data_IF_591149282664
#
_entry.id   IF_591149282664
#
_cell.length_a   1.000
_cell.length_b   1.000
_cell.length_c   1.000
_cell.angle_alpha   90.00
_cell.angle_beta   90.00
_cell.angle_gamma   90.00
#
_symmetry.space_group_name_H-M   'P 1'
#
loop_
_entity.id
_entity.type
_entity.pdbx_description
1 polymer ?
2 non-polymer ?
3 non-polymer ?
4 non-polymer ?
5 water ?
#
# COMPACT_ATOMS: atom_id res chain seq x y z
N UNK A 36 -6.10 -10.26 -16.05
CA UNK A 36 -4.64 -10.12 -15.98
C UNK A 36 -4.24 -8.67 -15.73
N UNK A 37 -3.13 -8.49 -15.00
CA UNK A 37 -2.65 -7.14 -14.69
C UNK A 37 -2.43 -6.32 -15.96
N UNK A 38 -1.97 -6.95 -17.03
CA UNK A 38 -1.75 -6.22 -18.28
C UNK A 38 -3.03 -5.64 -18.85
N UNK A 39 -4.12 -6.41 -18.80
CA UNK A 39 -5.40 -5.89 -19.27
C UNK A 39 -5.94 -4.82 -18.32
N UNK A 40 -5.64 -4.93 -17.03
CA UNK A 40 -6.08 -3.92 -16.08
C UNK A 40 -5.30 -2.62 -16.26
N UNK A 41 -3.98 -2.73 -16.50
CA UNK A 41 -3.17 -1.55 -16.73
C UNK A 41 -3.57 -0.85 -18.03
N UNK A 42 -3.81 -1.62 -19.09
CA UNK A 42 -4.18 -1.02 -20.37
C UNK A 42 -5.51 -0.28 -20.29
N UNK A 43 -6.42 -0.76 -19.43
CA UNK A 43 -7.66 -0.01 -19.21
C UNK A 43 -7.38 1.33 -18.55
N UNK A 44 -6.52 1.35 -17.54
CA UNK A 44 -6.15 2.61 -16.90
C UNK A 44 -5.36 3.50 -17.86
N UNK A 45 -4.54 2.89 -18.73
CA UNK A 45 -3.76 3.67 -19.69
C UNK A 45 -4.68 4.42 -20.64
N UNK A 46 -5.71 3.75 -21.16
CA UNK A 46 -6.64 4.41 -22.08
C UNK A 46 -7.45 5.49 -21.37
N UNK A 47 -7.86 5.22 -20.13
CA UNK A 47 -8.61 6.22 -19.37
C UNK A 47 -7.78 7.47 -19.14
N UNK A 48 -6.53 7.30 -18.68
CA UNK A 48 -5.67 8.44 -18.44
C UNK A 48 -5.42 9.22 -19.72
N UNK A 49 -5.26 8.52 -20.85
CA UNK A 49 -5.11 9.21 -22.12
C UNK A 49 -6.35 10.04 -22.46
N UNK A 50 -7.54 9.47 -22.23
CA UNK A 50 -8.75 10.22 -22.52
C UNK A 50 -8.91 11.46 -21.65
N UNK A 51 -8.65 11.32 -20.34
CA UNK A 51 -8.73 12.48 -19.46
C UNK A 51 -7.68 13.52 -19.80
N UNK A 52 -6.51 13.08 -20.26
CA UNK A 52 -5.47 14.03 -20.64
C UNK A 52 -5.86 14.84 -21.87
N UNK A 53 -6.41 14.17 -22.89
CA UNK A 53 -6.83 14.88 -24.09
C UNK A 53 -7.95 15.87 -23.78
N UNK A 54 -8.88 15.49 -22.89
CA UNK A 54 -9.98 16.37 -22.54
C UNK A 54 -9.52 17.59 -21.75
N UNK A 55 -8.36 17.52 -21.10
CA UNK A 55 -7.82 18.63 -20.32
C UNK A 55 -6.77 19.43 -21.09
N UNK A 56 -6.66 19.24 -22.40
CA UNK A 56 -5.63 19.92 -23.17
C UNK A 56 -5.84 21.42 -23.21
N UNK A 57 -7.07 21.88 -23.04
CA UNK A 57 -7.37 23.31 -23.09
C UNK A 57 -6.78 24.08 -21.91
N UNK A 58 -6.20 23.40 -20.92
CA UNK A 58 -5.63 24.06 -19.76
C UNK A 58 -4.13 24.31 -19.89
N UNK A 59 -3.56 24.11 -21.08
CA UNK A 59 -2.20 24.53 -21.36
C UNK A 59 -1.20 23.38 -21.32
N UNK A 60 0.01 23.70 -21.79
CA UNK A 60 1.06 22.69 -21.88
C UNK A 60 1.70 22.40 -20.53
N UNK A 61 1.64 23.35 -19.59
CA UNK A 61 2.24 23.12 -18.28
C UNK A 61 1.46 22.08 -17.49
N UNK A 62 0.14 22.24 -17.42
CA UNK A 62 -0.69 21.24 -16.76
C UNK A 62 -0.66 19.91 -17.52
N UNK A 63 -0.53 19.97 -18.84
CA UNK A 63 -0.41 18.75 -19.63
C UNK A 63 0.85 17.97 -19.26
N UNK A 64 1.93 18.69 -18.94
CA UNK A 64 3.14 18.01 -18.50
C UNK A 64 2.98 17.34 -17.15
N UNK A 65 2.17 17.92 -16.27
CA UNK A 65 1.89 17.27 -14.98
C UNK A 65 1.06 16.00 -15.19
N UNK A 66 0.09 16.04 -16.10
CA UNK A 66 -0.71 14.85 -16.38
C UNK A 66 0.14 13.77 -17.01
N UNK A 67 1.04 14.16 -17.93
CA UNK A 67 1.97 13.19 -18.51
C UNK A 67 2.88 12.59 -17.45
N UNK A 68 3.27 13.41 -16.46
CA UNK A 68 4.06 12.89 -15.35
C UNK A 68 3.27 11.90 -14.51
N UNK A 69 1.95 12.13 -14.38
CA UNK A 69 1.12 11.16 -13.69
C UNK A 69 1.04 9.85 -14.45
N UNK A 70 0.90 9.91 -15.77
CA UNK A 70 0.92 8.70 -16.59
C UNK A 70 2.23 7.95 -16.42
N UNK A 71 3.36 8.67 -16.46
CA UNK A 71 4.67 8.03 -16.35
C UNK A 71 4.86 7.36 -15.00
N UNK A 72 4.23 7.90 -13.95
CA UNK A 72 4.44 7.34 -12.61
C UNK A 72 3.57 6.11 -12.37
N UNK A 73 2.29 6.17 -12.74
CA UNK A 73 1.39 5.07 -12.47
C UNK A 73 1.69 3.88 -13.39
N UNK A 74 1.90 4.15 -14.68
CA UNK A 74 2.11 3.10 -15.65
C UNK A 74 3.55 2.64 -15.75
N UNK A 75 4.50 3.44 -15.31
CA UNK A 75 5.90 3.12 -15.45
C UNK A 75 6.47 2.28 -14.32
N UNK A 76 5.73 1.29 -13.87
CA UNK A 76 6.18 0.38 -12.84
C UNK A 76 5.08 0.06 -11.84
N UNK A 77 5.22 -1.09 -11.19
CA UNK A 77 4.25 -1.54 -10.20
C UNK A 77 3.90 -3.00 -10.40
N UNK A 78 3.47 -3.64 -9.30
CA UNK A 78 3.10 -5.04 -9.32
C UNK A 78 1.63 -5.28 -9.63
N UNK A 79 0.80 -4.24 -9.53
CA UNK A 79 -0.65 -4.34 -9.75
C UNK A 79 -1.30 -5.31 -8.76
N UNK A 80 -0.79 -5.37 -7.53
CA UNK A 80 -1.24 -6.38 -6.58
C UNK A 80 -2.69 -6.13 -6.13
N UNK A 81 -3.05 -4.86 -5.91
CA UNK A 81 -4.41 -4.58 -5.42
C UNK A 81 -5.48 -4.86 -6.47
N UNK A 82 -5.32 -4.45 -7.74
CA UNK A 82 -6.33 -4.84 -8.75
C UNK A 82 -6.44 -6.34 -8.93
N UNK A 83 -5.37 -7.10 -8.66
CA UNK A 83 -5.44 -8.55 -8.79
C UNK A 83 -6.28 -9.15 -7.67
N UNK A 84 -6.13 -8.65 -6.44
CA UNK A 84 -7.00 -9.10 -5.35
C UNK A 84 -8.46 -8.77 -5.64
N UNK A 85 -8.72 -7.63 -6.28
CA UNK A 85 -10.08 -7.30 -6.68
C UNK A 85 -10.58 -8.24 -7.77
N UNK A 86 -9.69 -8.67 -8.65
CA UNK A 86 -10.07 -9.60 -9.71
C UNK A 86 -10.50 -10.95 -9.14
N UNK A 87 -9.81 -11.41 -8.08
CA UNK A 87 -10.16 -12.70 -7.50
C UNK A 87 -11.40 -12.61 -6.61
N UNK A 88 -11.64 -11.47 -5.96
CA UNK A 88 -12.89 -11.29 -5.25
C UNK A 88 -14.08 -11.32 -6.17
N UNK A 89 -13.90 -10.87 -7.41
CA UNK A 89 -14.95 -11.02 -8.43
C UNK A 89 -15.10 -12.47 -8.84
N UNK A 90 -13.99 -13.18 -9.08
CA UNK A 90 -14.07 -14.57 -9.53
C UNK A 90 -14.61 -15.50 -8.45
N UNK A 91 -14.35 -15.19 -7.18
CA UNK A 91 -14.79 -16.06 -6.09
C UNK A 91 -16.30 -16.18 -6.02
N UNK A 92 -17.03 -15.20 -6.56
CA UNK A 92 -18.47 -15.13 -6.38
C UNK A 92 -19.19 -15.22 -7.73
N UNK A 93 -18.58 -14.69 -8.77
CA UNK A 93 -19.19 -14.66 -10.09
C UNK A 93 -18.72 -15.82 -10.95
N UNK A 94 -19.35 -15.95 -12.12
CA UNK A 94 -18.97 -16.95 -13.12
C UNK A 94 -18.41 -16.31 -14.38
N UNK A 95 -19.09 -15.34 -14.94
CA UNK A 95 -18.57 -14.64 -16.11
C UNK A 95 -17.38 -13.78 -15.71
N UNK A 96 -16.33 -13.80 -16.55
CA UNK A 96 -15.20 -12.93 -16.31
C UNK A 96 -15.64 -11.47 -16.45
N UNK A 97 -15.02 -10.57 -15.70
CA UNK A 97 -15.53 -9.19 -15.63
C UNK A 97 -15.47 -8.48 -16.98
N UNK A 98 -16.41 -7.56 -17.17
CA UNK A 98 -16.42 -6.72 -18.36
C UNK A 98 -15.19 -5.82 -18.39
N UNK A 99 -14.83 -5.31 -19.57
CA UNK A 99 -13.66 -4.41 -19.64
C UNK A 99 -13.80 -3.17 -18.77
N UNK A 100 -15.01 -2.62 -18.64
CA UNK A 100 -15.20 -1.48 -17.74
C UNK A 100 -15.00 -1.87 -16.29
N UNK A 101 -15.27 -3.13 -15.94
CA UNK A 101 -15.03 -3.57 -14.56
C UNK A 101 -13.54 -3.67 -14.30
N UNK A 102 -12.76 -4.09 -15.30
CA UNK A 102 -11.30 -4.05 -15.15
C UNK A 102 -10.80 -2.63 -14.96
N UNK A 103 -11.45 -1.66 -15.59
CA UNK A 103 -11.12 -0.26 -15.34
C UNK A 103 -11.44 0.12 -13.90
N UNK A 104 -12.54 -0.40 -13.35
CA UNK A 104 -12.85 -0.18 -11.94
C UNK A 104 -11.77 -0.77 -11.05
N UNK A 105 -11.24 -1.94 -11.41
CA UNK A 105 -10.17 -2.54 -10.62
C UNK A 105 -8.88 -1.74 -10.74
N UNK A 106 -8.65 -1.10 -11.89
CA UNK A 106 -7.46 -0.28 -12.07
C UNK A 106 -7.51 1.00 -11.24
N UNK A 107 -8.71 1.42 -10.80
CA UNK A 107 -8.81 2.61 -9.97
C UNK A 107 -8.00 2.47 -8.68
N UNK A 108 -7.85 1.24 -8.18
CA UNK A 108 -7.00 1.01 -7.03
C UNK A 108 -5.54 1.37 -7.32
N UNK A 109 -5.09 1.15 -8.56
CA UNK A 109 -3.72 1.51 -8.92
C UNK A 109 -3.56 3.02 -8.97
N UNK A 110 -4.51 3.73 -9.57
CA UNK A 110 -4.44 5.19 -9.61
C UNK A 110 -4.59 5.77 -8.21
N UNK A 111 -5.46 5.17 -7.39
CA UNK A 111 -5.57 5.59 -5.99
C UNK A 111 -4.26 5.34 -5.24
N UNK A 112 -3.54 4.27 -5.59
CA UNK A 112 -2.28 3.98 -4.93
C UNK A 112 -1.23 5.04 -5.26
N UNK A 113 -1.26 5.60 -6.46
CA UNK A 113 -0.36 6.69 -6.80
C UNK A 113 -0.59 7.90 -5.92
N UNK A 114 -1.86 8.22 -5.64
CA UNK A 114 -2.16 9.31 -4.73
C UNK A 114 -1.58 9.07 -3.35
N UNK A 115 -1.67 7.83 -2.86
CA UNK A 115 -1.12 7.51 -1.55
C UNK A 115 0.40 7.59 -1.56
N UNK A 116 1.04 7.08 -2.60
CA UNK A 116 2.51 7.08 -2.66
C UNK A 116 3.06 8.49 -2.81
N UNK A 117 2.42 9.31 -3.65
CA UNK A 117 2.92 10.67 -3.88
C UNK A 117 2.86 11.47 -2.58
N UNK A 118 1.73 11.39 -1.88
CA UNK A 118 1.61 12.13 -0.62
C UNK A 118 2.44 11.51 0.48
N UNK A 119 2.66 10.20 0.44
CA UNK A 119 3.50 9.55 1.43
C UNK A 119 4.95 9.98 1.29
N UNK A 120 5.41 10.20 0.05
CA UNK A 120 6.78 10.67 -0.16
C UNK A 120 6.98 12.07 0.41
N UNK A 121 5.95 12.91 0.39
CA UNK A 121 6.03 14.20 1.05
C UNK A 121 6.03 14.04 2.56
N UNK A 122 5.19 13.13 3.08
CA UNK A 122 5.14 12.88 4.52
C UNK A 122 6.47 12.34 5.01
N UNK A 123 7.05 11.39 4.29
CA UNK A 123 8.30 10.78 4.70
C UNK A 123 9.53 11.56 4.24
N UNK A 124 9.33 12.62 3.45
CA UNK A 124 10.42 13.41 2.89
C UNK A 124 11.44 12.54 2.18
N UNK A 125 10.92 11.61 1.38
CA UNK A 125 11.77 10.71 0.60
C UNK A 125 12.22 11.38 -0.69
N UNK A 126 13.47 11.11 -1.08
CA UNK A 126 14.02 11.69 -2.30
C UNK A 126 13.85 10.80 -3.50
N UNK A 127 13.81 9.48 -3.30
CA UNK A 127 13.65 8.52 -4.39
C UNK A 127 12.63 7.47 -4.00
N UNK A 128 12.01 6.88 -5.03
CA UNK A 128 11.08 5.76 -4.86
C UNK A 128 11.36 4.73 -5.94
N UNK A 129 11.82 3.55 -5.54
CA UNK A 129 12.18 2.47 -6.46
C UNK A 129 13.18 2.96 -7.51
N UNK A 130 14.22 3.64 -7.03
CA UNK A 130 15.28 4.13 -7.88
C UNK A 130 14.97 5.40 -8.63
N UNK A 131 13.69 5.78 -8.75
CA UNK A 131 13.34 7.01 -9.46
C UNK A 131 13.12 8.15 -8.47
N UNK A 132 13.41 9.38 -8.86
CA UNK A 132 13.20 10.51 -7.93
C UNK A 132 11.73 10.71 -7.63
N UNK A 133 11.46 11.15 -6.40
CA UNK A 133 10.09 11.41 -5.98
C UNK A 133 9.56 12.66 -6.68
N UNK A 134 8.26 12.89 -6.51
CA UNK A 134 7.59 13.97 -7.25
C UNK A 134 8.15 15.34 -6.87
N UNK A 135 8.36 15.58 -5.58
CA UNK A 135 8.83 16.90 -5.16
C UNK A 135 10.22 17.23 -5.70
N UNK A 136 11.03 16.21 -6.01
CA UNK A 136 12.33 16.47 -6.62
C UNK A 136 12.27 16.61 -8.13
N UNK A 137 11.31 15.94 -8.79
CA UNK A 137 11.16 16.11 -10.22
C UNK A 137 10.70 17.53 -10.56
N UNK A 138 9.75 18.07 -9.80
CA UNK A 138 9.25 19.41 -10.09
C UNK A 138 10.17 20.50 -9.59
N UNK A 139 10.96 20.23 -8.55
CA UNK A 139 12.01 21.16 -8.16
C UNK A 139 13.10 21.23 -9.22
N UNK A 140 13.41 20.09 -9.86
CA UNK A 140 14.37 20.09 -10.94
C UNK A 140 13.84 20.82 -12.17
N UNK A 141 12.55 20.63 -12.48
CA UNK A 141 11.93 21.42 -13.53
C UNK A 141 12.02 22.91 -13.23
N UNK A 142 11.77 23.28 -11.97
CA UNK A 142 11.88 24.68 -11.55
C UNK A 142 13.28 25.24 -11.84
N UNK A 143 14.32 24.46 -11.52
CA UNK A 143 15.68 24.94 -11.75
C UNK A 143 16.04 24.89 -13.24
N UNK A 144 15.54 23.88 -13.96
CA UNK A 144 15.79 23.81 -15.40
C UNK A 144 15.28 25.05 -16.12
N UNK A 145 14.10 25.52 -15.74
CA UNK A 145 13.50 26.70 -16.35
C UNK A 145 14.03 28.01 -15.77
N UNK A 146 14.97 27.93 -14.82
CA UNK A 146 15.51 29.12 -14.14
C UNK A 146 14.38 29.97 -13.57
N UNK A 147 13.40 29.31 -12.96
CA UNK A 147 12.25 29.99 -12.40
C UNK A 147 12.61 30.69 -11.10
N UNK A 148 11.69 31.53 -10.61
CA UNK A 148 11.93 32.31 -9.41
C UNK A 148 11.34 31.62 -8.19
N UNK A 149 11.90 31.94 -7.03
CA UNK A 149 11.43 31.40 -5.76
C UNK A 149 12.19 30.16 -5.35
N UNK A 150 11.66 29.51 -4.32
CA UNK A 150 12.25 28.28 -3.82
C UNK A 150 11.88 27.11 -4.72
N UNK A 151 12.85 26.42 -5.33
CA UNK A 151 12.49 25.24 -6.13
C UNK A 151 11.90 24.12 -5.30
N UNK A 152 12.38 23.93 -4.07
CA UNK A 152 11.86 22.88 -3.21
C UNK A 152 10.43 23.16 -2.77
N UNK A 153 10.06 24.44 -2.64
CA UNK A 153 8.68 24.77 -2.31
C UNK A 153 7.76 24.53 -3.50
N UNK A 154 8.23 24.84 -4.71
CA UNK A 154 7.44 24.52 -5.90
C UNK A 154 7.30 23.01 -6.07
N UNK A 155 8.37 22.27 -5.81
CA UNK A 155 8.29 20.82 -5.92
C UNK A 155 7.31 20.22 -4.93
N UNK A 156 7.30 20.73 -3.70
CA UNK A 156 6.35 20.24 -2.70
C UNK A 156 4.93 20.61 -3.09
N UNK A 157 4.71 21.84 -3.56
CA UNK A 157 3.37 22.27 -3.94
C UNK A 157 2.85 21.46 -5.14
N UNK A 158 3.71 21.23 -6.14
CA UNK A 158 3.30 20.44 -7.28
C UNK A 158 3.06 18.99 -6.91
N UNK A 159 3.84 18.46 -5.97
CA UNK A 159 3.63 17.07 -5.53
C UNK A 159 2.30 16.90 -4.82
N UNK A 160 1.90 17.90 -4.02
CA UNK A 160 0.58 17.87 -3.40
C UNK A 160 -0.50 17.81 -4.48
N UNK A 161 -0.38 18.68 -5.48
CA UNK A 161 -1.36 18.72 -6.56
C UNK A 161 -1.33 17.46 -7.41
N UNK A 162 -0.15 16.87 -7.60
CA UNK A 162 -0.04 15.63 -8.37
C UNK A 162 -0.78 14.50 -7.68
N UNK A 163 -0.57 14.35 -6.37
CA UNK A 163 -1.30 13.33 -5.64
C UNK A 163 -2.80 13.60 -5.58
N UNK A 164 -3.16 14.88 -5.45
CA UNK A 164 -4.58 15.25 -5.46
C UNK A 164 -5.24 14.85 -6.77
N UNK A 165 -4.54 15.03 -7.89
CA UNK A 165 -5.12 14.70 -9.18
C UNK A 165 -5.31 13.19 -9.33
N UNK A 166 -4.34 12.40 -8.88
CA UNK A 166 -4.49 10.95 -8.94
C UNK A 166 -5.69 10.48 -8.14
N UNK A 167 -6.00 11.16 -7.03
CA UNK A 167 -7.13 10.76 -6.21
C UNK A 167 -8.46 11.09 -6.86
N UNK A 168 -8.61 12.33 -7.36
CA UNK A 168 -9.89 12.72 -7.95
C UNK A 168 -10.15 11.94 -9.23
N UNK A 169 -9.11 11.60 -9.99
CA UNK A 169 -9.31 10.83 -11.21
C UNK A 169 -9.56 9.36 -10.92
N UNK A 170 -8.88 8.80 -9.90
CA UNK A 170 -9.19 7.44 -9.49
C UNK A 170 -10.63 7.32 -9.02
N UNK A 171 -11.14 8.35 -8.36
CA UNK A 171 -12.53 8.31 -7.93
C UNK A 171 -13.48 8.49 -9.10
N UNK A 172 -13.13 9.32 -10.08
CA UNK A 172 -13.98 9.49 -11.25
C UNK A 172 -14.17 8.18 -12.00
N UNK A 173 -13.16 7.29 -11.96
CA UNK A 173 -13.31 5.97 -12.55
C UNK A 173 -14.44 5.21 -11.87
N UNK A 174 -14.43 5.18 -10.54
CA UNK A 174 -15.46 4.44 -9.80
C UNK A 174 -16.84 5.00 -10.09
N UNK A 175 -16.98 6.34 -10.07
CA UNK A 175 -18.26 6.95 -10.35
C UNK A 175 -18.71 6.67 -11.78
N UNK A 176 -17.78 6.67 -12.73
CA UNK A 176 -18.14 6.44 -14.13
C UNK A 176 -18.52 4.98 -14.37
N UNK A 177 -17.71 4.04 -13.86
CA UNK A 177 -17.97 2.63 -14.10
C UNK A 177 -19.26 2.19 -13.39
N UNK A 178 -19.53 2.76 -12.22
CA UNK A 178 -20.76 2.40 -11.50
C UNK A 178 -22.00 2.80 -12.27
N UNK A 179 -22.02 4.01 -12.84
CA UNK A 179 -23.19 4.49 -13.55
C UNK A 179 -23.41 3.80 -14.88
N UNK A 180 -22.36 3.25 -15.49
CA UNK A 180 -22.46 2.73 -16.85
C UNK A 180 -22.39 1.21 -16.94
N UNK A 181 -21.83 0.53 -15.95
CA UNK A 181 -21.56 -0.90 -16.08
C UNK A 181 -22.12 -1.76 -14.95
N UNK A 182 -22.70 -1.18 -13.91
CA UNK A 182 -23.14 -1.94 -12.75
C UNK A 182 -24.60 -1.67 -12.45
N UNK A 183 -25.29 -2.73 -12.02
CA UNK A 183 -26.65 -2.56 -11.52
C UNK A 183 -26.63 -1.70 -10.26
N UNK A 184 -27.72 -0.98 -9.97
CA UNK A 184 -27.69 -0.03 -8.83
C UNK A 184 -27.30 -0.65 -7.50
N UNK A 185 -27.61 -1.93 -7.28
CA UNK A 185 -27.24 -2.57 -6.02
C UNK A 185 -25.74 -2.85 -5.97
N UNK A 186 -25.15 -3.22 -7.10
CA UNK A 186 -23.70 -3.36 -7.16
C UNK A 186 -23.01 -2.01 -6.97
N UNK A 187 -23.65 -0.92 -7.43
CA UNK A 187 -23.07 0.41 -7.25
C UNK A 187 -22.96 0.75 -5.77
N UNK A 188 -24.02 0.49 -5.00
CA UNK A 188 -24.00 0.79 -3.58
C UNK A 188 -22.97 -0.06 -2.84
N UNK A 189 -22.85 -1.34 -3.22
CA UNK A 189 -21.85 -2.20 -2.59
C UNK A 189 -20.44 -1.74 -2.93
N UNK A 190 -20.23 -1.27 -4.15
CA UNK A 190 -18.90 -0.80 -4.55
C UNK A 190 -18.54 0.48 -3.82
N UNK A 191 -19.50 1.40 -3.69
CA UNK A 191 -19.20 2.69 -3.05
C UNK A 191 -18.80 2.51 -1.60
N UNK A 192 -19.47 1.61 -0.88
CA UNK A 192 -19.15 1.43 0.54
C UNK A 192 -17.73 0.91 0.72
N UNK A 193 -17.28 0.02 -0.16
CA UNK A 193 -15.89 -0.43 -0.11
C UNK A 193 -14.96 0.72 -0.48
N UNK A 194 -15.35 1.51 -1.48
CA UNK A 194 -14.53 2.65 -1.90
C UNK A 194 -14.40 3.67 -0.77
N UNK A 195 -15.50 3.92 -0.04
CA UNK A 195 -15.43 4.84 1.09
C UNK A 195 -14.58 4.27 2.22
N UNK A 196 -14.59 2.95 2.41
CA UNK A 196 -13.83 2.35 3.50
C UNK A 196 -12.33 2.33 3.19
N UNK A 197 -11.94 1.97 1.97
CA UNK A 197 -10.52 1.80 1.68
C UNK A 197 -9.80 3.13 1.73
N UNK A 198 -10.46 4.23 1.34
CA UNK A 198 -9.82 5.54 1.41
C UNK A 198 -9.83 6.10 2.82
N UNK A 199 -10.89 5.82 3.59
CA UNK A 199 -10.93 6.28 4.97
C UNK A 199 -9.93 5.54 5.84
N UNK A 200 -9.66 4.28 5.53
CA UNK A 200 -8.77 3.48 6.37
C UNK A 200 -7.29 3.69 6.02
N UNK A 201 -6.98 3.99 4.76
CA UNK A 201 -5.59 4.28 4.41
C UNK A 201 -5.19 5.65 4.94
N UNK A 202 -6.14 6.58 5.03
CA UNK A 202 -5.85 7.87 5.66
C UNK A 202 -5.70 7.74 7.16
N UNK A 203 -6.59 6.98 7.80
CA UNK A 203 -6.45 6.72 9.22
C UNK A 203 -5.16 5.97 9.55
N UNK A 204 -4.81 5.00 8.72
CA UNK A 204 -3.55 4.28 8.93
C UNK A 204 -2.35 5.18 8.78
N UNK A 205 -2.39 6.12 7.82
CA UNK A 205 -1.30 7.06 7.66
C UNK A 205 -1.17 7.98 8.86
N UNK A 206 -2.29 8.52 9.35
CA UNK A 206 -2.23 9.42 10.50
C UNK A 206 -1.83 8.67 11.76
N UNK A 207 -2.36 7.46 11.95
CA UNK A 207 -1.96 6.67 13.12
C UNK A 207 -0.47 6.36 13.08
N UNK A 208 0.10 6.21 11.88
CA UNK A 208 1.52 5.87 11.80
C UNK A 208 2.40 7.06 12.18
N UNK A 209 2.08 8.26 11.71
CA UNK A 209 2.90 9.42 12.06
C UNK A 209 2.73 9.78 13.52
N UNK A 210 1.53 9.54 14.08
CA UNK A 210 1.34 9.77 15.51
C UNK A 210 2.12 8.74 16.32
N UNK A 211 2.17 7.49 15.85
CA UNK A 211 2.90 6.45 16.57
C UNK A 211 4.40 6.75 16.60
N UNK A 212 4.94 7.26 15.50
CA UNK A 212 6.37 7.59 15.49
C UNK A 212 6.65 8.85 16.30
N UNK A 213 5.75 9.84 16.23
CA UNK A 213 5.96 11.07 16.98
C UNK A 213 5.80 10.84 18.48
N UNK A 214 4.89 9.96 18.88
CA UNK A 214 4.66 9.67 20.29
C UNK A 214 5.50 8.51 20.79
N UNK A 215 6.30 7.87 19.91
CA UNK A 215 7.17 6.76 20.28
C UNK A 215 6.37 5.61 20.90
N UNK A 216 5.35 5.18 20.17
CA UNK A 216 4.49 4.08 20.62
C UNK A 216 5.27 2.77 20.54
N UNK A 217 5.58 2.18 21.69
CA UNK A 217 6.37 0.95 21.73
C UNK A 217 5.54 -0.30 21.51
N UNK A 218 4.26 -0.26 21.87
CA UNK A 218 3.47 -1.49 22.00
C UNK A 218 3.33 -2.21 20.68
N UNK A 219 3.19 -3.54 20.76
CA UNK A 219 2.81 -4.34 19.61
C UNK A 219 1.43 -3.93 19.11
N UNK A 220 0.55 -3.53 20.03
CA UNK A 220 -0.82 -3.17 19.65
C UNK A 220 -0.84 -1.96 18.71
N UNK A 221 -0.03 -0.95 19.00
CA UNK A 221 0.01 0.24 18.16
C UNK A 221 0.51 -0.10 16.75
N UNK A 222 1.58 -0.88 16.67
CA UNK A 222 2.12 -1.25 15.36
C UNK A 222 1.16 -2.16 14.60
N UNK A 223 0.46 -3.03 15.33
CA UNK A 223 -0.51 -3.93 14.69
C UNK A 223 -1.69 -3.16 14.13
N UNK A 224 -2.18 -2.15 14.86
CA UNK A 224 -3.31 -1.36 14.37
C UNK A 224 -2.96 -0.63 13.09
N UNK A 225 -1.74 -0.10 13.00
CA UNK A 225 -1.32 0.55 11.77
C UNK A 225 -1.22 -0.47 10.64
N UNK A 226 -0.67 -1.64 10.91
CA UNK A 226 -0.54 -2.67 9.88
C UNK A 226 -1.89 -3.16 9.40
N UNK A 227 -2.89 -3.24 10.30
CA UNK A 227 -4.21 -3.68 9.89
C UNK A 227 -4.84 -2.69 8.90
N UNK A 228 -4.70 -1.40 9.16
CA UNK A 228 -5.28 -0.38 8.29
C UNK A 228 -4.46 -0.21 7.02
N UNK A 229 -3.14 -0.05 7.15
CA UNK A 229 -2.31 0.26 5.99
C UNK A 229 -2.05 -0.95 5.10
N UNK A 230 -1.97 -2.15 5.66
CA UNK A 230 -1.60 -3.33 4.90
C UNK A 230 -2.74 -4.34 4.77
N UNK A 231 -3.36 -4.73 5.88
CA UNK A 231 -4.40 -5.75 5.82
C UNK A 231 -5.62 -5.25 5.04
N UNK A 232 -6.18 -4.12 5.46
CA UNK A 232 -7.38 -3.61 4.80
C UNK A 232 -7.06 -3.01 3.44
N UNK A 233 -6.04 -2.15 3.39
CA UNK A 233 -5.79 -1.35 2.19
C UNK A 233 -5.28 -2.20 1.02
N UNK A 234 -4.49 -3.24 1.30
CA UNK A 234 -3.87 -4.03 0.24
C UNK A 234 -4.62 -5.32 -0.09
N UNK A 235 -5.22 -5.98 0.91
CA UNK A 235 -5.80 -7.31 0.72
C UNK A 235 -7.33 -7.27 0.87
N UNK A 236 -7.81 -6.89 2.05
CA UNK A 236 -9.22 -7.07 2.38
C UNK A 236 -10.12 -6.21 1.50
N UNK A 237 -9.92 -4.89 1.51
CA UNK A 237 -10.79 -4.00 0.74
C UNK A 237 -10.69 -4.24 -0.76
N UNK A 238 -9.51 -4.46 -1.37
CA UNK A 238 -9.51 -4.84 -2.79
C UNK A 238 -10.33 -6.10 -3.06
N UNK A 239 -10.14 -7.15 -2.24
CA UNK A 239 -10.95 -8.36 -2.40
C UNK A 239 -12.44 -8.04 -2.37
N UNK A 240 -12.87 -7.28 -1.36
CA UNK A 240 -14.28 -6.92 -1.24
C UNK A 240 -14.76 -6.03 -2.38
N UNK A 241 -13.85 -5.27 -3.01
CA UNK A 241 -14.26 -4.44 -4.13
C UNK A 241 -14.73 -5.29 -5.31
N UNK A 242 -14.02 -6.38 -5.59
CA UNK A 242 -14.45 -7.27 -6.67
C UNK A 242 -15.68 -8.06 -6.31
N UNK A 243 -15.76 -8.52 -5.05
CA UNK A 243 -16.94 -9.25 -4.61
C UNK A 243 -18.18 -8.36 -4.63
N UNK A 244 -18.04 -7.10 -4.19
CA UNK A 244 -19.17 -6.18 -4.17
C UNK A 244 -19.68 -5.92 -5.58
N UNK A 245 -18.79 -5.83 -6.56
CA UNK A 245 -19.20 -5.60 -7.94
C UNK A 245 -19.82 -6.85 -8.57
N UNK A 246 -19.54 -8.03 -8.03
CA UNK A 246 -20.03 -9.26 -8.65
C UNK A 246 -21.46 -9.58 -8.22
N UNK A 247 -21.68 -9.76 -6.92
CA UNK A 247 -22.99 -10.12 -6.40
C UNK A 247 -23.08 -9.73 -4.94
N UNK A 248 -24.24 -9.99 -4.34
CA UNK A 248 -24.50 -9.69 -2.93
C UNK A 248 -24.16 -10.95 -2.13
N UNK A 249 -22.91 -11.01 -1.64
CA UNK A 249 -22.41 -12.13 -0.86
C UNK A 249 -21.74 -11.58 0.39
N UNK A 250 -22.55 -11.17 1.37
CA UNK A 250 -22.02 -10.67 2.62
C UNK A 250 -21.22 -11.75 3.35
N UNK A 251 -21.56 -13.02 3.11
CA UNK A 251 -20.79 -14.12 3.70
C UNK A 251 -19.37 -14.14 3.17
N UNK A 252 -19.19 -13.92 1.87
CA UNK A 252 -17.86 -13.95 1.28
C UNK A 252 -17.07 -12.70 1.66
N UNK A 253 -17.74 -11.55 1.70
CA UNK A 253 -17.06 -10.32 2.07
C UNK A 253 -16.55 -10.39 3.50
N UNK A 254 -17.34 -10.97 4.42
CA UNK A 254 -16.89 -11.11 5.80
C UNK A 254 -15.76 -12.12 5.91
N UNK A 255 -15.70 -13.10 5.01
CA UNK A 255 -14.62 -14.07 5.03
C UNK A 255 -13.34 -13.48 4.46
N UNK A 256 -13.45 -12.68 3.41
CA UNK A 256 -12.27 -12.03 2.84
C UNK A 256 -11.64 -11.05 3.82
N UNK A 257 -12.44 -10.50 4.74
CA UNK A 257 -11.89 -9.62 5.76
C UNK A 257 -10.99 -10.40 6.72
N UNK A 258 -11.45 -11.58 7.15
CA UNK A 258 -10.64 -12.44 8.00
C UNK A 258 -9.46 -13.04 7.24
N UNK A 259 -9.64 -13.34 5.95
CA UNK A 259 -8.53 -13.82 5.13
C UNK A 259 -7.48 -12.74 4.95
N UNK A 260 -7.92 -11.49 4.75
CA UNK A 260 -6.97 -10.40 4.64
C UNK A 260 -6.35 -10.00 5.96
N UNK A 261 -7.07 -10.24 7.06
CA UNK A 261 -6.52 -9.93 8.38
C UNK A 261 -5.31 -10.80 8.70
N UNK A 262 -5.26 -12.03 8.18
CA UNK A 262 -4.13 -12.92 8.40
C UNK A 262 -3.06 -12.75 7.33
N UNK A 263 -3.48 -12.71 6.05
CA UNK A 263 -2.51 -12.57 4.97
C UNK A 263 -1.89 -11.17 4.97
N UNK A 264 -2.67 -10.15 5.31
CA UNK A 264 -2.14 -8.80 5.35
C UNK A 264 -1.08 -8.61 6.41
N UNK A 265 -1.33 -9.13 7.62
CA UNK A 265 -0.33 -9.04 8.67
C UNK A 265 0.89 -9.90 8.34
N UNK A 266 0.67 -11.06 7.71
CA UNK A 266 1.80 -11.88 7.28
C UNK A 266 2.63 -11.16 6.24
N UNK A 267 1.98 -10.42 5.33
CA UNK A 267 2.71 -9.58 4.38
C UNK A 267 3.51 -8.51 5.12
N UNK A 268 2.93 -7.92 6.16
CA UNK A 268 3.60 -6.85 6.90
C UNK A 268 4.83 -7.39 7.63
N UNK A 269 4.67 -8.50 8.36
CA UNK A 269 5.79 -9.07 9.08
C UNK A 269 6.92 -9.50 8.14
N UNK A 270 6.58 -9.96 6.94
CA UNK A 270 7.60 -10.26 5.94
C UNK A 270 8.37 -8.99 5.57
N UNK A 271 7.66 -7.88 5.37
CA UNK A 271 8.33 -6.62 5.09
C UNK A 271 9.12 -6.12 6.29
N UNK A 272 8.64 -6.38 7.51
CA UNK A 272 9.38 -6.00 8.70
C UNK A 272 10.71 -6.72 8.78
N UNK A 273 10.71 -8.02 8.45
CA UNK A 273 11.95 -8.79 8.46
C UNK A 273 12.88 -8.31 7.36
N UNK A 274 12.35 -8.10 6.16
CA UNK A 274 13.18 -7.61 5.06
C UNK A 274 13.70 -6.20 5.34
N UNK A 275 12.88 -5.37 6.00
CA UNK A 275 13.31 -4.03 6.36
C UNK A 275 14.42 -3.98 7.38
N UNK A 276 14.68 -5.08 8.08
CA UNK A 276 15.74 -5.17 9.08
C UNK A 276 16.87 -6.08 8.61
N UNK A 277 16.54 -7.28 8.13
CA UNK A 277 17.53 -8.28 7.77
C UNK A 277 17.67 -8.50 6.28
N UNK A 278 16.85 -7.85 5.46
CA UNK A 278 16.84 -8.14 4.04
C UNK A 278 18.12 -7.70 3.35
N UNK A 279 18.49 -8.46 2.32
CA UNK A 279 19.63 -8.11 1.48
C UNK A 279 19.22 -6.95 0.57
N UNK A 280 19.98 -5.85 0.55
CA UNK A 280 19.64 -4.74 -0.36
C UNK A 280 19.48 -5.15 -1.81
N UNK A 281 20.12 -6.25 -2.23
CA UNK A 281 19.98 -6.72 -3.61
C UNK A 281 18.63 -7.38 -3.87
N UNK A 282 17.84 -7.64 -2.84
CA UNK A 282 16.53 -8.24 -2.98
C UNK A 282 15.41 -7.27 -2.60
N UNK A 283 15.62 -6.48 -1.55
CA UNK A 283 14.62 -5.53 -1.11
C UNK A 283 14.63 -4.24 -1.92
N UNK A 284 15.74 -3.92 -2.58
CA UNK A 284 15.87 -2.64 -3.23
C UNK A 284 16.02 -1.48 -2.27
N UNK A 285 16.23 -1.74 -0.99
CA UNK A 285 16.38 -0.72 0.04
C UNK A 285 17.65 -1.01 0.84
N UNK A 286 18.20 0.00 1.49
CA UNK A 286 19.44 -0.21 2.25
C UNK A 286 19.25 -1.21 3.39
N UNK A 287 20.39 -1.72 3.88
CA UNK A 287 20.36 -2.71 4.94
C UNK A 287 19.85 -2.09 6.24
N UNK A 288 18.88 -2.75 6.86
CA UNK A 288 18.28 -2.20 8.07
C UNK A 288 17.55 -0.89 7.84
N UNK A 289 16.83 -0.79 6.72
CA UNK A 289 16.19 0.47 6.36
C UNK A 289 15.13 0.89 7.38
N UNK A 290 14.37 -0.07 7.88
CA UNK A 290 13.35 0.25 8.89
C UNK A 290 13.98 0.83 10.15
N UNK A 291 15.18 0.36 10.51
CA UNK A 291 15.88 0.92 11.66
C UNK A 291 16.44 2.30 11.35
N UNK A 292 16.99 2.48 10.15
CA UNK A 292 17.49 3.79 9.75
C UNK A 292 16.37 4.81 9.70
N UNK A 293 15.24 4.45 9.08
CA UNK A 293 14.12 5.37 8.95
C UNK A 293 13.31 5.51 10.24
N UNK A 294 13.50 4.61 11.21
CA UNK A 294 12.80 4.72 12.47
C UNK A 294 11.35 4.28 12.43
N UNK A 295 11.04 3.24 11.66
CA UNK A 295 9.68 2.73 11.61
C UNK A 295 9.30 2.08 12.93
N UNK A 296 8.02 2.22 13.31
CA UNK A 296 7.48 1.55 14.49
C UNK A 296 6.76 0.29 14.02
N UNK A 297 7.54 -0.75 13.77
CA UNK A 297 7.03 -1.99 13.21
C UNK A 297 6.66 -2.99 14.31
N UNK A 298 5.91 -4.01 13.91
CA UNK A 298 5.56 -5.09 14.84
C UNK A 298 6.82 -5.84 15.26
N UNK A 299 7.73 -6.11 14.32
CA UNK A 299 8.97 -6.80 14.64
C UNK A 299 9.78 -6.02 15.68
N UNK A 300 9.93 -4.72 15.46
CA UNK A 300 10.65 -3.87 16.42
C UNK A 300 9.93 -3.87 17.76
N UNK A 301 8.60 -3.80 17.75
CA UNK A 301 7.83 -3.79 18.98
C UNK A 301 7.97 -5.11 19.73
N UNK A 302 7.98 -6.22 19.00
CA UNK A 302 8.13 -7.52 19.65
C UNK A 302 9.54 -7.72 20.18
N UNK A 303 10.54 -7.12 19.53
CA UNK A 303 11.91 -7.21 20.03
C UNK A 303 12.04 -6.52 21.38
N UNK A 304 11.33 -5.40 21.57
CA UNK A 304 11.36 -4.72 22.86
C UNK A 304 10.72 -5.57 23.94
N UNK A 305 9.59 -6.23 23.61
CA UNK A 305 8.91 -7.06 24.59
C UNK A 305 9.75 -8.28 24.95
N UNK A 306 10.33 -8.95 23.94
CA UNK A 306 11.18 -10.10 24.20
C UNK A 306 12.44 -9.71 24.97
N UNK A 307 12.96 -8.51 24.72
CA UNK A 307 14.16 -8.06 25.43
C UNK A 307 13.86 -7.75 26.89
N UNK A 308 12.68 -7.23 27.19
CA UNK A 308 12.28 -7.01 28.58
C UNK A 308 12.33 -8.30 29.38
N UNK A 309 12.15 -9.44 28.71
CA UNK A 309 12.10 -10.72 29.39
C UNK A 309 13.43 -11.46 29.39
N UNK A 310 14.38 -11.06 28.55
CA UNK A 310 15.65 -11.76 28.43
C UNK A 310 16.85 -10.91 28.80
N UNK A 311 16.86 -9.64 28.42
CA UNK A 311 17.96 -8.73 28.77
C UNK A 311 17.38 -7.32 28.85
N UNK A 312 17.07 -6.84 30.06
CA UNK A 312 16.52 -5.49 30.20
C UNK A 312 17.41 -4.40 29.62
N UNK A 313 18.73 -4.61 29.62
CA UNK A 313 19.62 -3.62 29.03
C UNK A 313 19.54 -3.62 27.52
N UNK A 314 19.15 -4.75 26.91
CA UNK A 314 18.94 -4.77 25.48
C UNK A 314 17.65 -4.06 25.10
N UNK A 315 16.62 -4.19 25.93
CA UNK A 315 15.41 -3.41 25.72
C UNK A 315 15.67 -1.93 25.86
N UNK A 316 16.53 -1.54 26.82
CA UNK A 316 16.91 -0.14 26.95
C UNK A 316 17.69 0.34 25.74
N UNK A 317 18.52 -0.54 25.16
CA UNK A 317 19.26 -0.18 23.96
C UNK A 317 18.31 0.06 22.79
N UNK A 318 17.28 -0.77 22.66
CA UNK A 318 16.28 -0.58 21.61
C UNK A 318 15.48 0.69 21.84
N UNK A 319 14.92 0.85 23.04
CA UNK A 319 14.05 1.99 23.32
C UNK A 319 14.75 3.32 23.06
N UNK A 320 16.01 3.44 23.48
CA UNK A 320 16.74 4.70 23.37
C UNK A 320 17.38 4.91 22.00
N UNK A 321 17.23 3.97 21.07
CA UNK A 321 17.84 4.07 19.76
C UNK A 321 16.84 4.12 18.61
N UNK A 322 15.64 3.56 18.78
CA UNK A 322 14.65 3.56 17.71
C UNK A 322 14.23 4.99 17.41
N UNK A 323 14.26 5.36 16.12
CA UNK A 323 13.85 6.67 15.69
C UNK A 323 14.89 7.76 15.81
N UNK A 324 16.10 7.42 16.26
CA UNK A 324 17.17 8.40 16.39
C UNK A 324 18.15 8.30 15.22
N UNK A 325 19.08 9.25 15.17
CA UNK A 325 20.09 9.27 14.12
C UNK A 325 21.11 8.17 14.40
N UNK A 326 21.08 7.10 13.61
CA UNK A 326 21.88 5.91 13.86
C UNK A 326 22.98 5.78 12.81
N UNK A 327 24.20 5.56 13.27
CA UNK A 327 25.28 5.22 12.36
C UNK A 327 25.11 3.79 11.85
N UNK A 328 25.90 3.44 10.83
CA UNK A 328 25.80 2.10 10.26
C UNK A 328 26.20 1.03 11.27
N UNK A 329 27.09 1.36 12.22
CA UNK A 329 27.44 0.41 13.25
C UNK A 329 26.31 0.25 14.27
N UNK A 330 25.64 1.34 14.61
CA UNK A 330 24.48 1.25 15.50
C UNK A 330 23.38 0.41 14.88
N UNK A 331 23.18 0.53 13.56
CA UNK A 331 22.15 -0.25 12.89
C UNK A 331 22.47 -1.73 12.93
N UNK A 332 23.73 -2.09 12.66
CA UNK A 332 24.12 -3.50 12.69
C UNK A 332 23.99 -4.08 14.10
N UNK A 333 24.34 -3.29 15.12
CA UNK A 333 24.19 -3.76 16.49
C UNK A 333 22.72 -4.00 16.83
N UNK A 334 21.83 -3.09 16.42
CA UNK A 334 20.41 -3.28 16.68
C UNK A 334 19.86 -4.47 15.90
N UNK A 335 20.35 -4.69 14.68
CA UNK A 335 19.93 -5.86 13.91
C UNK A 335 20.31 -7.15 14.62
N UNK A 336 21.51 -7.21 15.19
CA UNK A 336 21.94 -8.42 15.89
C UNK A 336 21.16 -8.61 17.19
N UNK A 337 20.87 -7.50 17.89
CA UNK A 337 20.08 -7.59 19.12
C UNK A 337 18.68 -8.11 18.83
N UNK A 338 18.08 -7.67 17.73
CA UNK A 338 16.74 -8.11 17.37
C UNK A 338 16.72 -9.62 17.15
N UNK A 339 17.72 -10.14 16.44
CA UNK A 339 17.80 -11.59 16.28
C UNK A 339 18.27 -12.29 17.55
N UNK A 340 19.00 -11.58 18.42
CA UNK A 340 19.51 -12.19 19.64
C UNK A 340 18.39 -12.53 20.62
N UNK A 341 17.36 -11.69 20.69
CA UNK A 341 16.27 -11.88 21.64
C UNK A 341 15.19 -12.75 21.02
N UNK A 342 15.46 -13.31 19.84
CA UNK A 342 14.52 -14.18 19.18
C UNK A 342 13.38 -13.49 18.47
N UNK A 343 13.48 -12.18 18.23
CA UNK A 343 12.39 -11.48 17.55
C UNK A 343 12.27 -11.91 16.09
N UNK A 344 13.38 -12.23 15.43
CA UNK A 344 13.31 -12.67 14.05
C UNK A 344 12.66 -14.04 13.95
N UNK A 345 13.06 -14.98 14.81
CA UNK A 345 12.44 -16.30 14.80
C UNK A 345 10.98 -16.24 15.20
N UNK A 346 10.64 -15.38 16.16
CA UNK A 346 9.24 -15.21 16.54
C UNK A 346 8.42 -14.64 15.40
N UNK A 347 9.02 -13.78 14.58
CA UNK A 347 8.30 -13.23 13.43
C UNK A 347 8.06 -14.29 12.37
N UNK A 348 9.06 -15.14 12.11
CA UNK A 348 8.91 -16.16 11.08
C UNK A 348 7.82 -17.17 11.43
N UNK A 349 7.78 -17.61 12.69
CA UNK A 349 6.72 -18.54 13.10
C UNK A 349 5.36 -17.85 13.08
N UNK A 350 5.32 -16.56 13.41
CA UNK A 350 4.07 -15.81 13.30
C UNK A 350 3.65 -15.65 11.85
N UNK A 351 4.60 -15.60 10.92
CA UNK A 351 4.27 -15.53 9.51
C UNK A 351 3.73 -16.88 9.03
N UNK A 352 4.39 -17.97 9.41
CA UNK A 352 3.96 -19.29 8.97
C UNK A 352 2.59 -19.65 9.53
N UNK A 353 2.29 -19.20 10.75
CA UNK A 353 0.98 -19.49 11.35
C UNK A 353 -0.13 -18.73 10.64
N UNK A 354 0.06 -17.43 10.42
CA UNK A 354 -0.96 -16.63 9.75
C UNK A 354 -1.17 -17.07 8.31
N UNK A 355 -0.09 -17.44 7.62
CA UNK A 355 -0.20 -17.88 6.23
C UNK A 355 -0.96 -19.20 6.14
N UNK A 356 -0.75 -20.09 7.12
CA UNK A 356 -1.46 -21.36 7.12
C UNK A 356 -2.94 -21.16 7.43
N UNK A 357 -3.26 -20.29 8.40
CA UNK A 357 -4.66 -20.04 8.73
C UNK A 357 -5.39 -19.35 7.60
N UNK A 358 -4.71 -18.42 6.91
CA UNK A 358 -5.33 -17.75 5.77
C UNK A 358 -5.65 -18.73 4.66
N UNK A 359 -4.77 -19.71 4.44
CA UNK A 359 -5.05 -20.75 3.45
C UNK A 359 -6.11 -21.72 3.95
N UNK A 360 -6.15 -21.97 5.26
CA UNK A 360 -7.22 -22.79 5.81
C UNK A 360 -8.56 -22.08 5.70
N UNK A 361 -8.58 -20.76 5.90
CA UNK A 361 -9.79 -19.98 5.67
C UNK A 361 -10.18 -19.99 4.21
N UNK A 362 -9.21 -20.04 3.30
CA UNK A 362 -9.49 -19.99 1.88
C UNK A 362 -9.98 -21.33 1.34
N UNK A 363 -9.51 -22.44 1.91
CA UNK A 363 -9.88 -23.75 1.40
C UNK A 363 -11.35 -24.08 1.71
N UNK A 364 -11.83 -23.64 2.86
CA UNK A 364 -13.19 -23.94 3.30
C UNK A 364 -14.18 -22.84 2.97
N UNK A 365 -13.80 -21.91 2.09
CA UNK A 365 -14.68 -20.79 1.76
C UNK A 365 -15.75 -21.23 0.76
N UNK A 366 -16.94 -20.62 0.83
CA UNK A 366 -18.01 -20.92 -0.15
C UNK A 366 -17.82 -20.15 -1.45
N UNK A 367 -16.68 -20.36 -2.10
CA UNK A 367 -16.32 -19.65 -3.32
C UNK A 367 -15.85 -20.66 -4.35
N UNK A 368 -15.70 -20.18 -5.59
CA UNK A 368 -15.27 -21.03 -6.69
C UNK A 368 -13.85 -21.53 -6.46
N UNK A 369 -13.60 -22.77 -6.88
CA UNK A 369 -12.28 -23.37 -6.74
C UNK A 369 -11.22 -22.67 -7.58
N UNK A 370 -11.62 -21.83 -8.54
CA UNK A 370 -10.63 -21.07 -9.30
C UNK A 370 -10.02 -19.96 -8.45
N UNK A 371 -10.84 -19.29 -7.64
CA UNK A 371 -10.32 -18.19 -6.82
C UNK A 371 -9.51 -18.73 -5.65
N UNK A 372 -9.89 -19.88 -5.09
CA UNK A 372 -9.09 -20.50 -4.05
C UNK A 372 -7.68 -20.80 -4.54
N UNK A 373 -7.55 -21.22 -5.80
CA UNK A 373 -6.23 -21.45 -6.36
C UNK A 373 -5.48 -20.15 -6.55
N UNK A 374 -6.10 -19.18 -7.25
CA UNK A 374 -5.42 -17.94 -7.54
C UNK A 374 -5.01 -17.17 -6.29
N UNK A 375 -5.92 -17.09 -5.30
CA UNK A 375 -5.58 -16.39 -4.07
C UNK A 375 -4.54 -17.15 -3.26
N UNK A 376 -4.54 -18.48 -3.33
CA UNK A 376 -3.49 -19.25 -2.66
C UNK A 376 -2.14 -19.01 -3.30
N UNK A 377 -2.11 -18.84 -4.62
CA UNK A 377 -0.87 -18.50 -5.32
C UNK A 377 -0.29 -17.19 -4.77
N UNK A 378 -1.13 -16.14 -4.69
CA UNK A 378 -0.66 -14.85 -4.22
C UNK A 378 -0.17 -14.93 -2.78
N UNK A 379 -0.84 -15.72 -1.95
CA UNK A 379 -0.45 -15.88 -0.55
C UNK A 379 0.92 -16.53 -0.44
#
# INVERSE_FOLDING_TARGET
MSYYHHHHHHLESTSLYKKAGSAAALFRFKKEPFTMAGAITDQLRRYLHGRRRAAAHMGSDYDGLIADLEDFVLGGGKRLRPLFAYWGWHAVASREPDPDVLLLFSALELLHAWALVHDDLIDRSATRRGRPTAQLRYAALHRDRDWRGSPDQFGMSAAILLGDLAQVWADDIVSKVCQSALAPDAQRRVHRVWADIRNEVLGGQYLDIVAEASAAESIESAMNVATLKTACYTVSRPLQLGTAAAADRSDVAAIFEHFGADLGVAFQLRDDVLGVFGDPAVTGKPSGDDLKSGKRTVLVAEAVELADRSDPLAAKLLRTSIGTRLTDAQVRELRTVIEAVGARAAAESRIAALTQRALATLASAPINATAKAGLSELAMMAANRSA
#
